data_IF_431642439771
#
_entry.id   IF_431642439771
#
_cell.length_a   1.000
_cell.length_b   1.000
_cell.length_c   1.000
_cell.angle_alpha   90.00
_cell.angle_beta   90.00
_cell.angle_gamma   90.00
#
_symmetry.space_group_name_H-M   'P 1'
#
loop_
_entity.id
_entity.type
_entity.pdbx_description
1 polymer ?
#
# COMPACT_ATOMS: atom_id res chain seq x y z
N UNK A 1 -12.03 9.50 14.62
CA UNK A 1 -12.53 8.97 13.35
C UNK A 1 -11.26 8.65 12.62
N UNK A 2 -10.60 7.56 12.11
CA UNK A 2 -9.60 7.25 11.43
C UNK A 2 -9.03 7.97 10.45
N UNK A 3 -8.82 9.10 10.01
CA UNK A 3 -8.21 9.96 8.69
C UNK A 3 -8.13 9.20 7.52
N UNK A 4 -8.18 7.77 7.76
CA UNK A 4 -7.47 7.15 5.95
C UNK A 4 -8.77 7.15 5.56
N UNK A 5 -10.12 7.27 5.58
CA UNK A 5 -11.19 7.26 4.94
C UNK A 5 -11.51 8.24 4.02
N UNK A 6 -11.12 9.25 4.42
CA UNK A 6 -11.39 10.49 3.76
C UNK A 6 -10.78 11.49 2.98
N UNK A 7 -9.43 10.31 2.66
CA UNK A 7 -8.36 10.42 1.06
C UNK A 7 -9.33 10.12 0.45
N UNK A 8 -8.73 11.25 -0.82
CA UNK A 8 -9.24 11.02 -2.07
C UNK A 8 -8.25 9.25 -2.79
N UNK A 9 -8.79 8.54 -3.85
CA UNK A 9 -8.23 7.35 -4.26
C UNK A 9 -6.68 7.60 -5.23
N UNK A 10 -6.83 9.22 -5.72
CA UNK A 10 -5.55 9.20 -6.31
C UNK A 10 -4.54 8.84 -5.81
N UNK A 11 -3.43 8.79 -6.24
CA UNK A 11 -2.00 8.93 -6.34
C UNK A 11 -1.54 10.38 -5.85
N UNK A 12 -0.96 9.44 -4.25
CA UNK A 12 -0.13 11.02 -3.67
C UNK A 12 1.45 11.16 -3.91
N UNK A 13 1.70 12.70 -4.26
CA UNK A 13 3.09 12.80 -4.72
C UNK A 13 4.01 11.73 -3.93
N UNK A 14 4.02 11.51 -3.19
CA UNK A 14 4.93 10.70 -2.04
C UNK A 14 4.69 9.17 -3.10
N UNK A 15 3.78 8.44 -3.54
CA UNK A 15 3.42 7.68 -3.91
C UNK A 15 4.00 7.25 -5.41
N UNK A 16 4.32 8.34 -6.24
CA UNK A 16 4.82 8.97 -7.38
C UNK A 16 5.92 7.45 -7.91
N UNK A 17 7.18 7.37 -7.00
CA UNK A 17 8.16 6.74 -7.41
C UNK A 17 8.49 5.47 -7.33
N UNK A 18 7.35 4.89 -7.70
CA UNK A 18 6.68 3.28 -7.52
C UNK A 18 5.33 3.32 -8.57
N UNK A 19 4.65 3.82 -7.81
CA UNK A 19 2.76 3.60 -8.05
C UNK A 19 2.77 4.64 -9.69
N UNK A 20 3.90 5.35 -9.42
CA UNK A 20 3.47 6.26 -10.83
C UNK A 20 3.94 5.32 -12.17
N UNK A 21 4.47 4.70 -12.11
CA UNK A 21 5.40 3.61 -13.54
C UNK A 21 3.92 3.08 -14.24
N UNK A 22 2.94 2.53 -13.25
CA UNK A 22 2.16 2.00 -13.93
C UNK A 22 0.54 2.04 -13.65
N UNK A 23 -0.12 2.50 -13.93
CA UNK A 23 -1.69 2.67 -13.30
C UNK A 23 -2.79 1.64 -14.09
N UNK A 24 -3.17 0.88 -13.07
CA UNK A 24 -4.33 0.06 -13.50
C UNK A 24 -5.24 0.93 -12.88
N UNK A 25 -6.61 0.96 -13.91
CA UNK A 25 -7.79 1.09 -13.49
C UNK A 25 -8.76 0.38 -12.22
N UNK A 26 -8.21 -0.42 -12.28
CA UNK A 26 -8.99 -1.17 -11.38
C UNK A 26 -8.64 -1.41 -10.06
N UNK A 27 -7.48 -1.12 -9.98
CA UNK A 27 -6.04 -1.03 -8.33
C UNK A 27 -6.89 0.06 -7.26
N UNK A 28 -6.70 -0.57 -6.90
CA UNK A 28 -6.48 0.15 -5.28
C UNK A 28 -5.50 0.79 -4.69
N UNK A 29 -5.77 1.86 -4.07
CA UNK A 29 -5.24 3.23 -3.48
C UNK A 29 -3.91 2.85 -2.16
N UNK A 30 -2.26 2.70 -3.00
CA UNK A 30 -1.37 2.31 -1.89
C UNK A 30 -1.58 3.20 -0.55
N UNK A 31 -2.23 4.37 -0.07
CA UNK A 31 -2.59 4.54 1.43
C UNK A 31 -3.95 3.66 1.86
N UNK A 32 -4.52 2.54 1.15
CA UNK A 32 -5.50 1.75 2.04
C UNK A 32 -4.28 0.33 2.50
N UNK A 33 -3.67 -0.06 1.83
CA UNK A 33 -2.51 -0.67 2.26
C UNK A 33 -1.85 -0.46 3.52
N UNK A 34 -1.67 0.67 3.44
CA UNK A 34 -0.83 1.36 5.07
C UNK A 34 -2.07 1.53 6.02
N UNK A 35 -3.45 1.60 5.75
CA UNK A 35 -4.43 1.50 6.83
C UNK A 35 -4.25 0.02 7.34
N UNK A 36 -4.48 -1.43 6.42
CA UNK A 36 -4.37 -2.61 6.55
C UNK A 36 -3.17 -2.68 7.26
N UNK A 37 -1.89 -2.28 6.93
CA UNK A 37 -0.64 -2.54 7.99
C UNK A 37 -0.91 -2.01 9.42
N UNK A 38 -1.36 -1.06 9.48
CA UNK A 38 -1.81 -0.45 10.77
C UNK A 38 -2.61 -0.65 11.36
N UNK A 39 -3.92 -1.05 10.70
CA UNK A 39 -5.64 -1.96 11.93
C UNK A 39 -4.58 -3.35 12.18
N UNK A 40 -3.67 -4.00 11.80
CA UNK A 40 -3.69 -5.34 12.14
C UNK A 40 -2.04 -5.23 12.47
N UNK A 41 -1.24 -4.24 12.73
CA UNK A 41 -0.14 -3.99 13.76
C UNK A 41 0.91 -4.65 12.93
N UNK A 42 0.44 -4.98 12.21
CA UNK A 42 2.07 -5.31 11.03
C UNK A 42 3.18 -4.62 10.83
N UNK A 43 4.24 -5.22 11.50
CA UNK A 43 5.69 -4.45 11.30
C UNK A 43 6.68 -5.51 10.80
N UNK A 44 7.85 -4.77 10.91
CA UNK A 44 9.54 -5.61 9.93
C UNK A 44 9.32 -7.12 10.82
N UNK A 45 8.78 -8.00 11.84
CA UNK A 45 8.81 -8.42 12.45
C UNK A 45 7.52 -10.03 11.86
N UNK A 46 7.19 -9.45 10.69
CA UNK A 46 6.14 -10.00 10.00
C UNK A 46 6.13 -10.63 8.86
N UNK A 47 5.83 -10.97 7.73
CA UNK A 47 5.95 -11.72 6.45
C UNK A 47 4.28 -11.27 5.98
N UNK A 48 4.65 -9.98 4.81
CA UNK A 48 3.00 -9.84 4.48
C UNK A 48 2.79 -10.75 3.29
N UNK A 49 2.27 -11.87 2.95
CA UNK A 49 2.24 -12.18 1.18
C UNK A 49 0.99 -11.97 0.37
N UNK A 50 0.94 -11.58 -0.48
CA UNK A 50 0.02 -11.22 -1.60
C UNK A 50 -0.16 -11.91 -2.76
N UNK A 51 -1.17 -12.75 -2.79
CA UNK A 51 -0.87 -14.06 -3.64
C UNK A 51 -1.71 -13.52 -5.10
N UNK A 52 -2.43 -12.35 -4.73
CA UNK A 52 -3.35 -11.70 -5.97
C UNK A 52 -2.49 -10.16 -6.33
N UNK A 53 -0.96 -10.18 -6.31
CA UNK A 53 -0.60 -8.69 -6.16
C UNK A 53 -0.51 -7.64 -7.15
N UNK A 54 -0.94 -7.78 -8.04
CA UNK A 54 -1.27 -7.32 -9.59
C UNK A 54 -0.43 -6.22 -9.87
N UNK A 55 -0.12 -5.04 -10.05
CA UNK A 55 0.73 -4.49 -9.88
C UNK A 55 1.78 -3.79 -8.96
N UNK A 56 1.77 -4.86 -8.08
CA UNK A 56 3.30 -4.65 -7.28
C UNK A 56 2.39 -3.75 -5.57
N UNK A 57 1.20 -3.22 -5.77
CA UNK A 57 0.77 -1.99 -4.61
C UNK A 57 1.10 -2.37 -3.06
N UNK A 58 0.75 -3.72 -2.82
CA UNK A 58 0.47 -4.04 -1.52
C UNK A 58 2.37 -4.60 -1.13
N UNK A 59 3.70 -5.37 -1.89
CA UNK A 59 4.90 -5.46 -1.79
C UNK A 59 5.12 -4.40 -1.59
N UNK A 60 5.21 -3.36 -2.59
CA UNK A 60 5.86 -1.99 -2.71
C UNK A 60 5.64 -1.26 -1.41
N UNK A 61 4.15 -1.31 -0.38
CA UNK A 61 3.88 -0.86 0.37
C UNK A 61 4.86 -1.20 2.17
N UNK A 62 5.12 -2.73 1.32
CA UNK A 62 5.81 -3.09 2.55
C UNK A 62 7.19 -2.57 2.75
N UNK A 63 7.55 -3.33 1.38
CA UNK A 63 9.17 -2.66 1.75
C UNK A 63 9.39 -1.11 1.81
N UNK A 64 8.51 -0.34 1.34
CA UNK A 64 9.04 1.35 1.86
C UNK A 64 8.94 1.29 3.29
N UNK A 65 7.79 0.51 3.98
CA UNK A 65 8.38 0.39 5.66
C UNK A 65 9.21 -0.62 6.13
N UNK A 66 9.65 -1.25 5.58
CA UNK A 66 11.03 -2.43 5.66
C UNK A 66 10.11 -3.61 6.12
N UNK A 67 8.80 -3.87 5.63
CA UNK A 67 7.95 -5.03 6.44
C UNK A 67 8.90 -6.37 5.07
N UNK A 68 8.97 -7.65 5.81
CA UNK A 68 9.32 -8.63 4.52
C UNK A 68 7.77 -8.74 3.90
N UNK A 69 7.66 -8.86 2.51
CA UNK A 69 6.79 -9.48 1.82
C UNK A 69 7.60 -9.74 0.62
#
# INVERSE_FOLDING_TARGET
>A
MPTALLQDNGIQMDDHAAHGWYRFVLSFPPHLVGHYLEKFGIDRQHLVLDPFCGTGTTPVECKKRGIPS
#
